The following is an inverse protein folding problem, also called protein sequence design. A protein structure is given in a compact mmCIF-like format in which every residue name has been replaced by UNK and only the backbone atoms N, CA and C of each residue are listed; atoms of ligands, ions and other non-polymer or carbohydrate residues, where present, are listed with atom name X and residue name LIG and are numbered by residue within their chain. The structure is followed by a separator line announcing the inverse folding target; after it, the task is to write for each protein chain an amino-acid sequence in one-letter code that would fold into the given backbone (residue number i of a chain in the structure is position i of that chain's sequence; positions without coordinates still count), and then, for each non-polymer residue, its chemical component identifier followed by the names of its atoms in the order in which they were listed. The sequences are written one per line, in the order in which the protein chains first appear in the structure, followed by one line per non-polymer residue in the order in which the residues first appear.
data_IF_372576691469
#
_entry.id   IF_372576691469
#
_cell.length_a   1.000
_cell.length_b   1.000
_cell.length_c   1.000
_cell.angle_alpha   90.00
_cell.angle_beta   90.00
_cell.angle_gamma   90.00
#
_symmetry.space_group_name_H-M   'P 1'
#
loop_
_entity.id
_entity.type
_entity.pdbx_description
1 polymer ?
#
# COMPACT_ATOMS: atom_id res chain seq x y z
N UNK A 1 -25.40 -36.99 -7.85
CA UNK A 1 -24.97 -35.94 -6.74
C UNK A 1 -24.21 -35.11 -7.59
N UNK A 2 -24.57 -33.83 -8.68
CA UNK A 2 -23.33 -32.87 -9.09
C UNK A 2 -23.37 -31.98 -7.55
N UNK A 3 -21.86 -31.99 -7.85
CA UNK A 3 -20.80 -31.12 -7.12
C UNK A 3 -21.05 -30.03 -7.60
N UNK A 4 -21.37 -28.79 -7.14
CA UNK A 4 -21.84 -27.55 -7.41
C UNK A 4 -20.41 -26.73 -7.05
N UNK A 5 -19.66 -26.92 -7.96
CA UNK A 5 -18.24 -26.04 -7.80
C UNK A 5 -19.12 -24.51 -7.93
N UNK A 6 -18.53 -23.86 -7.05
CA UNK A 6 -18.49 -22.25 -7.38
C UNK A 6 -17.29 -21.51 -7.93
N UNK A 7 -17.03 -21.99 -8.89
CA UNK A 7 -16.21 -21.99 -9.89
C UNK A 7 -15.68 -20.06 -10.32
N UNK A 8 -15.77 -19.34 -9.33
CA UNK A 8 -15.63 -17.97 -9.89
C UNK A 8 -14.44 -17.05 -8.48
N UNK A 9 -13.65 -17.32 -8.34
CA UNK A 9 -12.58 -17.26 -7.38
C UNK A 9 -11.84 -16.40 -8.09
N UNK A 10 -12.03 -14.80 -8.03
CA UNK A 10 -11.60 -13.95 -8.84
C UNK A 10 -10.28 -13.54 -8.51
N UNK A 11 -9.19 -13.27 -8.72
CA UNK A 11 -7.68 -13.12 -8.28
C UNK A 11 -7.67 -11.41 -7.83
N UNK A 12 -7.33 -10.98 -6.85
CA UNK A 12 -7.46 -9.70 -6.54
C UNK A 12 -5.89 -9.37 -5.85
N UNK A 13 -5.37 -7.88 -6.42
CA UNK A 13 -4.08 -7.84 -6.09
C UNK A 13 -4.18 -7.28 -4.76
N UNK A 14 -3.43 -7.46 -3.54
CA UNK A 14 -3.45 -6.85 -2.32
C UNK A 14 -1.79 -5.95 -2.63
N UNK A 15 -1.61 -5.04 -1.94
CA UNK A 15 -0.65 -3.87 -1.52
C UNK A 15 -0.94 -3.28 -0.19
N UNK A 16 0.01 -4.34 0.71
CA UNK A 16 -0.01 -3.77 2.29
C UNK A 16 1.14 -2.94 2.24
N UNK A 17 0.12 -1.34 2.74
CA UNK A 17 1.04 -0.43 3.35
C UNK A 17 0.90 -0.40 4.60
N UNK A 18 1.96 0.03 5.39
CA UNK A 18 2.21 -0.17 6.75
C UNK A 18 3.17 0.74 7.42
N UNK A 19 2.62 1.59 8.67
CA UNK A 19 3.55 2.64 9.35
C UNK A 19 4.65 1.38 10.02
N UNK A 20 5.44 1.82 10.07
CA UNK A 20 6.83 0.94 10.87
C UNK A 20 7.18 1.66 12.13
N UNK A 21 6.75 0.70 13.18
CA UNK A 21 6.57 1.06 14.91
C UNK A 21 8.23 1.96 15.12
N UNK A 22 9.59 1.39 14.78
CA UNK A 22 10.65 2.00 14.78
C UNK A 22 11.18 2.72 13.66
N UNK A 23 10.74 3.83 12.68
CA UNK A 23 10.71 4.43 11.37
C UNK A 23 12.59 4.70 11.56
N UNK A 24 13.12 4.40 10.02
CA UNK A 24 14.54 4.79 10.03
C UNK A 24 13.94 6.68 9.42
N UNK A 25 15.28 6.69 9.16
CA UNK A 25 15.13 8.79 8.76
C UNK A 25 14.22 8.39 7.47
N UNK A 26 14.65 7.84 6.64
CA UNK A 26 13.98 7.62 5.58
C UNK A 26 12.94 6.58 5.30
N UNK A 27 12.25 5.78 5.95
CA UNK A 27 11.73 4.87 6.04
C UNK A 27 10.79 4.99 7.02
N UNK A 28 9.28 5.41 6.76
CA UNK A 28 8.34 6.04 7.48
C UNK A 28 7.06 4.83 7.19
N UNK A 29 6.83 4.46 6.10
CA UNK A 29 6.28 3.25 5.24
C UNK A 29 7.18 1.85 4.83
N UNK A 30 6.27 0.74 5.14
CA UNK A 30 6.61 -0.70 4.27
C UNK A 30 5.55 -0.75 3.29
N UNK A 31 6.11 -1.39 2.20
CA UNK A 31 5.16 -1.75 1.21
C UNK A 31 5.33 -3.67 1.34
N UNK A 32 3.94 -3.97 0.82
CA UNK A 32 4.58 -5.28 0.31
C UNK A 32 2.95 -5.53 -0.88
N UNK A 33 3.62 -6.50 -1.63
CA UNK A 33 2.38 -6.78 -2.25
C UNK A 33 2.25 -8.20 -2.34
N UNK A 34 0.84 -8.68 -2.54
CA UNK A 34 0.72 -10.30 -2.49
C UNK A 34 -0.74 -10.70 -3.27
N UNK A 35 -1.04 -11.58 -3.45
CA UNK A 35 -2.39 -12.22 -4.37
C UNK A 35 -2.76 -12.87 -3.35
N UNK A 36 -4.39 -12.54 -3.61
CA UNK A 36 -5.22 -13.42 -2.97
C UNK A 36 -6.38 -13.53 -3.56
N UNK A 37 -7.15 -15.04 -2.91
CA UNK A 37 -8.18 -15.29 -3.84
C UNK A 37 -9.46 -14.96 -3.13
N UNK A 38 -10.42 -14.36 -3.65
CA UNK A 38 -11.55 -13.90 -2.43
C UNK A 38 -13.14 -14.45 -3.53
N UNK A 39 -13.89 -15.11 -2.72
CA UNK A 39 -15.21 -15.55 -3.46
C UNK A 39 -15.92 -14.15 -3.48
N UNK A 40 -16.63 -14.60 -4.62
CA UNK A 40 -18.22 -13.60 -5.16
C UNK A 40 -18.33 -12.78 -4.58
N UNK A 41 -18.91 -13.28 -3.57
CA UNK A 41 -19.80 -12.77 -2.15
C UNK A 41 -18.49 -12.05 -0.97
N UNK A 42 -17.42 -12.31 -0.96
CA UNK A 42 -16.89 -11.79 0.26
C UNK A 42 -16.70 -10.06 -0.36
N UNK A 43 -17.18 -9.72 1.18
CA UNK A 43 -17.15 -8.24 1.07
C UNK A 43 -15.80 -8.07 1.73
N UNK A 44 -15.60 -6.70 1.57
CA UNK A 44 -14.12 -5.69 1.17
C UNK A 44 -13.68 -5.79 2.87
N UNK A 45 -14.63 -5.62 3.76
CA UNK A 45 -14.31 -6.23 5.44
C UNK A 45 -13.21 -7.47 5.58
N UNK A 46 -13.81 -8.27 4.81
CA UNK A 46 -13.69 -9.69 5.09
C UNK A 46 -12.55 -10.47 4.83
N UNK A 47 -12.54 -9.49 3.32
CA UNK A 47 -11.24 -9.66 2.30
C UNK A 47 -10.05 -9.13 2.69
N UNK A 48 -9.96 -7.98 3.19
CA UNK A 48 -8.95 -7.03 3.86
C UNK A 48 -8.47 -7.77 5.26
N UNK A 49 -9.98 -8.29 5.95
CA UNK A 49 -9.04 -9.22 7.04
C UNK A 49 -8.36 -10.48 7.35
N UNK A 50 -9.32 -11.20 6.37
CA UNK A 50 -8.34 -12.36 5.61
C UNK A 50 -7.12 -12.44 5.00
N UNK A 51 -6.90 -11.14 4.22
CA UNK A 51 -5.34 -10.57 3.65
C UNK A 51 -4.53 -10.09 4.87
N UNK A 52 -5.09 -9.38 6.10
CA UNK A 52 -4.18 -8.59 7.47
C UNK A 52 -3.45 -10.09 7.81
N UNK A 53 -4.45 -11.27 8.21
CA UNK A 53 -4.04 -11.97 8.96
C UNK A 53 -3.72 -13.35 8.15
N UNK A 54 -3.67 -13.42 6.81
CA UNK A 54 -2.60 -14.05 5.62
C UNK A 54 -1.07 -12.76 5.44
N UNK A 55 -0.53 -11.88 5.90
CA UNK A 55 0.37 -11.04 5.94
C UNK A 55 1.56 -11.72 5.28
N UNK A 56 2.59 -11.71 4.59
CA UNK A 56 3.24 -11.94 3.83
C UNK A 56 4.85 -12.94 4.57
N UNK A 57 4.97 -11.90 5.36
CA UNK A 57 6.46 -11.80 6.65
C UNK A 57 5.80 -12.05 7.83
N UNK A 58 6.50 -13.43 7.39
CA UNK A 58 6.33 -13.77 9.34
C UNK A 58 7.81 -13.08 10.59
N UNK A 59 8.67 -12.35 10.16
CA UNK A 59 9.65 -12.16 10.93
C UNK A 59 9.34 -10.98 11.92
N UNK A 60 8.24 -9.89 11.04
CA UNK A 60 7.89 -8.86 11.57
C UNK A 60 6.58 -8.35 11.24
N UNK A 61 5.44 -8.70 11.70
CA UNK A 61 4.28 -8.59 10.66
C UNK A 61 3.61 -7.53 11.79
N UNK A 62 3.14 -6.63 10.48
CA UNK A 62 2.96 -5.54 11.27
C UNK A 62 1.35 -5.21 12.22
N UNK A 63 1.63 -4.58 12.80
CA UNK A 63 0.50 -4.54 14.14
C UNK A 63 -1.04 -4.07 13.09
N UNK A 64 -2.30 -4.34 12.79
CA UNK A 64 -3.35 -3.86 12.43
C UNK A 64 -4.29 -3.60 13.55
N UNK A 65 -4.33 -2.57 13.95
CA UNK A 65 -5.19 -2.35 14.92
C UNK A 65 -6.65 -2.23 14.51
N UNK A 66 -6.46 -0.89 13.57
CA UNK A 66 -7.60 -0.84 12.26
C UNK A 66 -7.11 -0.78 10.99
N UNK A 67 -7.96 -1.63 10.44
CA UNK A 67 -7.57 -2.12 9.01
C UNK A 67 -8.37 -1.12 8.35
N UNK A 68 -7.42 -0.32 7.23
CA UNK A 68 -7.86 0.76 5.99
C UNK A 68 -7.69 0.45 4.64
N UNK A 69 -9.02 0.35 4.38
CA UNK A 69 -8.86 -0.08 2.80
C UNK A 69 -8.40 1.00 1.94
N UNK A 70 -7.78 0.89 0.39
CA UNK A 70 -7.70 1.83 -0.38
C UNK A 70 -7.99 1.04 -1.63
N UNK A 71 -8.73 2.07 -2.56
CA UNK A 71 -8.22 1.49 -3.63
C UNK A 71 -7.41 2.29 -4.53
N UNK A 72 -6.83 1.35 -5.75
CA UNK A 72 -5.85 2.13 -6.71
C UNK A 72 -5.71 1.36 -7.70
N UNK A 73 -5.81 2.38 -8.77
CA UNK A 73 -6.16 2.39 -10.49
C UNK A 73 -4.99 2.26 -10.87
N UNK A 74 -4.77 1.19 -11.73
CA UNK A 74 -3.55 0.89 -12.28
C UNK A 74 -3.42 1.90 -13.20
N UNK A 75 -3.81 2.50 -13.73
CA UNK A 75 -3.79 3.87 -15.10
C UNK A 75 -3.40 5.01 -14.58
N UNK A 76 -3.67 5.18 -13.19
CA UNK A 76 -4.03 6.76 -12.99
C UNK A 76 -2.56 6.84 -11.62
N UNK A 77 -1.17 7.13 -11.59
CA UNK A 77 0.09 7.03 -11.22
C UNK A 77 -0.63 8.15 -9.87
N UNK A 78 -0.44 7.42 -8.37
CA UNK A 78 -0.85 8.25 -7.65
C UNK A 78 -2.63 8.46 -7.07
N UNK A 79 -3.41 7.66 -7.79
CA UNK A 79 -5.09 8.14 -7.71
C UNK A 79 -5.13 6.84 -6.33
N UNK A 80 -4.93 7.01 -4.73
CA UNK A 80 -5.80 6.05 -3.90
C UNK A 80 -7.02 6.66 -3.29
N UNK A 81 -7.89 5.96 -3.41
CA UNK A 81 -9.52 6.08 -2.91
C UNK A 81 -9.57 5.26 -1.72
N UNK A 82 -9.52 6.37 -0.40
CA UNK A 82 -10.23 5.27 0.55
C UNK A 82 -11.74 5.07 0.51
N UNK A 83 -11.76 3.53 0.49
CA UNK A 83 -12.96 2.53 0.44
C UNK A 83 -13.41 2.75 1.69
N UNK A 84 -14.82 3.57 1.71
CA UNK A 84 -15.73 3.92 2.91
C UNK A 84 -16.74 2.79 3.28
N UNK A 85 -17.10 2.59 2.02
CA UNK A 85 -17.97 1.05 1.51
C UNK A 85 -17.92 0.02 2.19
N UNK A 86 -17.38 -0.43 2.40
CA UNK A 86 -16.54 -1.89 3.55
C UNK A 86 -17.19 -2.90 3.27
N UNK A 87 -18.75 -2.69 3.39
CA UNK A 87 -20.08 -3.77 3.42
C UNK A 87 -19.99 -3.99 1.64
N UNK A 88 -19.85 -3.62 1.10
CA UNK A 88 -19.24 -3.70 -0.78
C UNK A 88 -18.77 -5.14 -0.90
N UNK A 89 -19.46 -5.75 -2.12
CA UNK A 89 -18.18 -6.47 -2.86
C UNK A 89 -17.26 -6.36 -3.12
N UNK A 90 -15.92 -7.56 -2.64
CA UNK A 90 -14.32 -6.70 -3.19
C UNK A 90 -15.10 -7.06 -4.58
N UNK A 91 -15.66 -7.38 -6.21
CA UNK A 91 -15.39 -7.90 -6.97
C UNK A 91 -16.39 -6.73 -7.79
N UNK A 92 -17.20 -5.81 -7.04
CA UNK A 92 -17.70 -4.51 -7.15
C UNK A 92 -17.48 -3.55 -7.27
N UNK A 93 -15.98 -3.29 -6.64
CA UNK A 93 -15.16 -2.36 -6.46
C UNK A 93 -13.89 -2.22 -7.24
N UNK A 94 -13.46 -4.04 -7.08
CA UNK A 94 -11.89 -4.33 -7.57
C UNK A 94 -12.18 -5.32 -8.72
N UNK A 95 -11.71 -4.86 -9.65
CA UNK A 95 -11.37 -5.88 -10.98
C UNK A 95 -10.20 -6.22 -10.82
N UNK A 96 -10.12 -7.13 -11.64
CA UNK A 96 -8.81 -8.21 -11.98
C UNK A 96 -7.10 -7.44 -12.00
N UNK A 97 -7.44 -5.96 -12.38
CA UNK A 97 -6.40 -5.41 -12.37
C UNK A 97 -6.21 -3.98 -11.72
N UNK A 98 -6.88 -3.74 -10.67
CA UNK A 98 -7.08 -3.26 -10.06
C UNK A 98 -6.45 -3.83 -8.19
N UNK A 99 -5.81 -2.67 -7.49
CA UNK A 99 -5.09 -3.31 -6.30
C UNK A 99 -5.94 -2.50 -5.27
N UNK A 100 -5.96 -3.15 -4.51
CA UNK A 100 -6.38 -3.36 -2.78
C UNK A 100 -5.07 -3.14 -1.78
N UNK A 101 -4.97 -2.06 -1.36
CA UNK A 101 -4.55 -1.22 -0.48
C UNK A 101 -5.23 -1.68 0.83
N UNK A 102 -4.33 -2.24 1.93
CA UNK A 102 -4.21 -2.63 3.31
C UNK A 102 -3.21 -2.21 4.44
N UNK A 103 -4.17 -1.05 5.17
CA UNK A 103 -3.31 -0.07 5.89
C UNK A 103 -3.62 -0.51 7.41
N UNK A 104 -2.97 -0.20 8.12
CA UNK A 104 -3.05 -0.12 9.76
C UNK A 104 -3.01 0.96 10.46
N UNK A 105 -3.03 2.16 9.34
CA UNK A 105 -3.36 3.61 9.48
C UNK A 105 -3.88 4.39 8.94
N UNK A 106 -5.22 5.15 9.24
CA UNK A 106 -6.26 5.89 8.62
C UNK A 106 -5.33 7.02 8.26
N UNK A 107 -4.08 7.10 8.79
CA UNK A 107 -3.20 8.79 7.78
C UNK A 107 -2.14 8.41 6.95
N UNK A 108 -2.00 6.89 6.15
CA UNK A 108 -1.02 6.52 5.70
C UNK A 108 -0.46 7.54 4.36
N UNK A 109 -1.55 7.98 3.84
CA UNK A 109 -1.10 9.06 3.09
C UNK A 109 -0.39 10.04 3.53
N UNK A 110 -0.67 10.78 4.52
CA UNK A 110 -0.02 11.46 5.20
C UNK A 110 1.51 11.52 5.75
N UNK A 111 1.52 9.98 6.35
CA UNK A 111 2.81 9.67 5.90
C UNK A 111 3.96 9.37 4.99
N UNK A 112 3.06 8.44 3.90
CA UNK A 112 3.60 8.45 2.25
C UNK A 112 3.83 10.25 2.02
N UNK A 113 3.08 10.95 2.20
CA UNK A 113 3.75 12.52 2.07
C UNK A 113 4.92 12.96 2.68
N UNK A 114 5.02 12.74 3.84
CA UNK A 114 5.91 13.02 4.44
C UNK A 114 7.13 12.65 4.13
N UNK A 115 7.14 10.91 4.11
CA UNK A 115 8.73 10.38 3.59
C UNK A 115 8.87 11.02 2.08
N UNK A 116 7.83 11.29 1.16
CA UNK A 116 8.33 11.52 -0.09
C UNK A 116 8.60 12.86 -0.38
N UNK A 117 8.34 13.91 0.95
CA UNK A 117 9.43 15.73 1.53
C UNK A 117 10.38 15.03 1.93
N UNK A 118 10.49 14.14 2.87
CA UNK A 118 11.99 13.87 3.16
C UNK A 118 13.04 13.60 2.34
N UNK A 119 12.82 12.69 1.08
CA UNK A 119 13.50 12.68 -0.22
C UNK A 119 14.12 13.28 -0.82
N UNK A 120 12.78 13.95 -1.51
CA UNK A 120 13.15 15.29 -1.89
C UNK A 120 13.75 16.60 -1.18
N UNK A 121 13.92 16.83 0.03
CA UNK A 121 14.29 18.10 0.57
C UNK A 121 16.04 17.39 0.69
N UNK A 122 16.62 16.09 0.82
CA UNK A 122 17.46 15.01 1.48
C UNK A 122 18.02 15.34 -0.35
N UNK A 123 17.52 15.50 -1.11
CA UNK A 123 17.95 15.30 -3.01
C UNK A 123 18.63 16.38 -3.35
N UNK A 124 17.58 17.67 -2.93
CA UNK A 124 18.16 18.47 -2.95
C UNK A 124 18.94 19.43 -2.17
N UNK A 125 18.89 19.19 -1.01
CA UNK A 125 20.28 19.32 -0.41
C UNK A 125 21.46 18.93 -1.26
N UNK A 126 21.38 17.28 -0.97
CA UNK A 126 22.92 16.83 -1.87
C UNK A 126 23.63 17.49 -3.58
N UNK A 127 21.99 17.91 -4.32
CA UNK A 127 21.99 18.20 -5.16
C UNK A 127 22.87 19.98 -4.85
N UNK A 128 22.69 20.34 -4.17
CA UNK A 128 22.90 22.14 -3.73
C UNK A 128 24.64 21.73 -3.12
N UNK A 129 25.00 20.86 -2.26
CA UNK A 129 26.00 20.45 -1.58
C UNK A 129 26.99 19.96 -3.07
N UNK A 130 26.82 18.97 -3.92
CA UNK A 130 27.65 18.65 -5.10
C UNK A 130 27.63 19.40 -5.59
N UNK A 131 26.71 20.72 -6.24
CA UNK A 131 27.23 21.90 -6.91
C UNK A 131 27.75 23.14 -6.55
N UNK A 132 28.02 22.96 -5.14
CA UNK A 132 28.91 23.63 -4.84
C UNK A 132 30.59 23.49 -4.72
N UNK A 133 30.43 22.09 -4.24
CA UNK A 133 32.16 21.49 -4.71
C UNK A 133 32.32 21.60 -5.66
N UNK A 134 31.87 21.33 -6.94
CA UNK A 134 32.15 21.21 -8.24
C UNK A 134 32.46 23.08 -8.51
N UNK A 135 31.61 23.57 -7.99
CA UNK A 135 31.92 25.16 -8.63
C UNK A 135 33.70 26.11 -7.46
N UNK A 136 33.76 25.55 -6.44
CA UNK A 136 34.63 25.66 -5.70
C UNK A 136 36.12 24.98 -5.81
N UNK A 137 35.91 23.84 -6.85
CA UNK A 137 37.14 22.95 -7.78
C UNK A 137 37.00 23.57 -8.93
N UNK A 138 36.28 24.32 -9.71
CA UNK A 138 36.01 24.77 -11.10
C UNK A 138 36.94 26.47 -11.28
N UNK A 139 35.97 27.02 -10.06
CA UNK A 139 36.39 28.75 -10.04
C UNK A 139 37.26 29.01 -9.02
N UNK A 140 37.92 27.94 -8.27
CA UNK A 140 38.83 28.38 -7.22
C UNK A 140 40.55 27.75 -7.74
#
# INVERSE_FOLDING_TARGET
MPGMFPLSNSITKVEFMTTIDKPGFFSLIRRKQAVFYFGVDDTIEQAAEHAASNYPDTHSPPIFKEICVFFKNPDLFMDEIAVTDVQKKVHSIFSGNDTMIISNDPKIFEVQLKQLTRLLCSSLLLMLLTAWVLYSLLFR
#
